data_IF_313999444930
#
_entry.id   IF_313999444930
#
_cell.length_a   1.000
_cell.length_b   1.000
_cell.length_c   1.000
_cell.angle_alpha   90.00
_cell.angle_beta   90.00
_cell.angle_gamma   90.00
#
_symmetry.space_group_name_H-M   'P 1'
#
loop_
_entity.id
_entity.type
_entity.pdbx_description
1 polymer ?
#
# COMPACT_ATOMS: atom_id res chain seq x y z
N UNK A 1 32.46 -51.03 53.06
CA UNK A 1 33.33 -52.22 52.26
C UNK A 1 33.85 -50.72 51.26
N UNK A 2 34.95 -51.01 51.09
CA UNK A 2 35.80 -49.65 50.22
C UNK A 2 35.87 -49.80 48.52
N UNK A 3 36.37 -49.18 47.59
CA UNK A 3 36.83 -49.46 46.47
C UNK A 3 36.13 -48.53 45.99
N UNK A 4 35.78 -47.09 45.20
CA UNK A 4 37.36 -46.37 44.85
C UNK A 4 37.63 -47.11 43.65
N UNK A 5 37.83 -46.24 41.87
CA UNK A 5 38.18 -46.73 41.35
C UNK A 5 38.15 -44.86 40.25
N UNK A 6 38.82 -44.49 40.56
CA UNK A 6 39.49 -43.20 39.85
C UNK A 6 40.21 -44.19 38.34
N UNK A 7 40.26 -43.51 37.01
CA UNK A 7 41.33 -43.53 35.93
C UNK A 7 40.43 -41.87 35.12
N UNK A 8 41.00 -40.42 34.97
CA UNK A 8 42.14 -40.19 34.80
C UNK A 8 42.13 -40.78 33.63
N UNK A 9 42.27 -40.30 32.19
CA UNK A 9 43.09 -39.71 31.54
C UNK A 9 42.19 -38.34 30.59
N UNK A 10 42.94 -37.56 30.47
CA UNK A 10 43.57 -36.48 29.62
C UNK A 10 43.86 -36.72 28.55
N UNK A 11 43.43 -35.63 27.63
CA UNK A 11 44.65 -35.01 26.71
C UNK A 11 43.72 -33.76 25.81
N UNK A 12 44.21 -32.75 26.45
CA UNK A 12 43.88 -31.00 25.32
C UNK A 12 45.44 -31.21 25.12
N UNK A 13 45.05 -30.76 23.39
CA UNK A 13 45.80 -29.74 23.22
C UNK A 13 45.11 -28.34 22.13
N UNK A 14 44.92 -27.57 22.54
CA UNK A 14 45.04 -26.37 21.89
C UNK A 14 46.69 -26.29 21.76
N UNK A 15 47.02 -25.16 20.76
CA UNK A 15 46.65 -24.40 19.69
C UNK A 15 47.60 -24.55 18.22
N UNK A 16 46.86 -24.43 17.17
CA UNK A 16 47.98 -24.25 16.07
C UNK A 16 47.49 -22.55 15.15
N UNK A 17 47.98 -21.64 15.96
CA UNK A 17 47.89 -20.48 15.21
C UNK A 17 48.67 -20.80 13.42
N UNK A 18 48.27 -20.16 12.59
CA UNK A 18 48.59 -19.78 11.23
C UNK A 18 48.05 -18.70 10.62
N UNK A 19 48.94 -17.57 11.32
CA UNK A 19 48.92 -16.63 10.40
C UNK A 19 49.40 -17.06 8.61
N UNK A 20 48.37 -16.77 7.51
CA UNK A 20 49.03 -16.37 6.12
C UNK A 20 47.90 -15.24 5.66
N UNK A 21 47.58 -13.65 5.79
CA UNK A 21 48.60 -13.54 4.85
C UNK A 21 47.76 -13.54 3.12
N UNK A 22 46.74 -12.29 2.72
CA UNK A 22 46.81 -11.83 1.55
C UNK A 22 46.40 -12.70 0.13
N UNK A 23 44.57 -12.42 0.17
CA UNK A 23 44.93 -11.58 -1.57
C UNK A 23 43.62 -10.85 -1.47
N UNK A 24 43.91 -9.44 -1.61
CA UNK A 24 42.79 -8.72 -2.01
C UNK A 24 43.35 -8.55 -3.44
N UNK A 25 42.60 -9.34 -4.43
CA UNK A 25 42.21 -9.59 -5.37
C UNK A 25 40.92 -7.99 -6.06
N UNK A 26 41.89 -7.14 -7.26
CA UNK A 26 41.50 -5.94 -7.52
C UNK A 26 40.25 -5.92 -8.25
N UNK A 27 39.29 -5.44 -7.82
CA UNK A 27 38.05 -4.97 -8.48
C UNK A 27 38.93 -4.81 -10.41
N UNK A 28 38.51 -6.03 -10.57
CA UNK A 28 38.25 -5.87 -12.50
C UNK A 28 36.64 -5.33 -12.22
N UNK A 29 36.61 -3.82 -12.79
CA UNK A 29 35.21 -3.59 -12.97
C UNK A 29 34.94 -3.85 -14.80
N UNK A 30 34.37 -5.13 -15.07
CA UNK A 30 33.74 -5.36 -16.31
C UNK A 30 33.06 -4.06 -16.45
N UNK A 31 33.08 -3.62 -18.06
CA UNK A 31 32.34 -2.74 -18.67
C UNK A 31 30.75 -2.65 -18.47
N UNK A 32 30.19 -2.58 -17.85
CA UNK A 32 28.29 -2.77 -18.35
C UNK A 32 28.64 -2.02 -19.29
N UNK A 33 27.99 -3.07 -20.27
CA UNK A 33 27.58 -3.11 -21.15
C UNK A 33 26.33 -3.10 -21.12
N UNK A 34 25.61 -1.46 -20.95
CA UNK A 34 24.07 -0.90 -21.26
C UNK A 34 23.45 -1.38 -22.50
N UNK A 35 22.41 -2.35 -22.30
CA UNK A 35 21.83 -2.14 -23.33
C UNK A 35 20.56 -1.48 -23.30
N UNK A 36 20.99 -0.99 -24.68
CA UNK A 36 19.63 0.37 -25.47
C UNK A 36 18.54 -0.02 -24.78
N UNK A 37 17.97 1.26 -24.46
CA UNK A 37 16.27 1.58 -25.24
C UNK A 37 15.23 0.70 -25.77
N UNK A 38 14.74 -0.22 -24.04
CA UNK A 38 13.48 -0.97 -23.94
C UNK A 38 12.64 0.07 -24.08
N UNK A 39 11.23 0.55 -25.23
CA UNK A 39 10.13 1.46 -24.90
C UNK A 39 9.31 0.61 -23.94
N UNK A 40 8.85 1.21 -23.02
CA UNK A 40 8.05 1.24 -21.93
C UNK A 40 6.96 1.04 -22.29
N UNK A 41 6.30 0.14 -22.91
CA UNK A 41 4.87 -0.19 -23.01
C UNK A 41 4.11 0.21 -22.10
N UNK A 42 3.00 0.76 -22.27
CA UNK A 42 1.92 0.67 -21.08
C UNK A 42 1.75 -0.46 -20.39
N UNK A 43 1.98 -0.76 -19.05
CA UNK A 43 2.25 -1.91 -18.34
C UNK A 43 0.49 -1.85 -17.58
N UNK A 44 0.01 -2.81 -18.76
CA UNK A 44 -1.77 -3.32 -18.01
C UNK A 44 -0.77 -4.05 -16.69
N UNK A 45 -1.91 -4.00 -15.44
CA UNK A 45 -1.82 -4.59 -14.20
C UNK A 45 -1.19 -5.97 -14.67
N UNK A 46 0.06 -6.17 -15.09
CA UNK A 46 0.26 -7.75 -15.37
C UNK A 46 -0.25 -8.12 -13.79
N UNK A 47 -1.28 -9.11 -13.59
CA UNK A 47 -1.29 -10.12 -12.12
C UNK A 47 -0.33 -11.14 -12.24
N UNK A 48 0.23 -10.47 -11.23
CA UNK A 48 2.14 -11.15 -10.97
C UNK A 48 1.84 -12.61 -11.23
N UNK A 49 2.27 -13.63 -12.06
CA UNK A 49 1.97 -14.94 -12.09
C UNK A 49 2.01 -15.72 -10.97
N UNK A 50 0.87 -16.32 -10.50
CA UNK A 50 0.66 -17.25 -9.48
C UNK A 50 1.67 -17.92 -8.73
N UNK A 51 3.05 -17.91 -9.34
CA UNK A 51 3.76 -18.39 -8.33
C UNK A 51 4.65 -17.31 -7.33
N UNK A 52 4.65 -16.20 -7.94
CA UNK A 52 4.97 -15.00 -7.35
C UNK A 52 4.10 -14.17 -6.02
N UNK A 53 2.40 -14.90 -6.98
CA UNK A 53 1.58 -13.90 -5.73
C UNK A 53 1.48 -14.75 -4.23
N UNK A 54 1.86 -16.58 -4.98
CA UNK A 54 1.98 -17.31 -3.47
C UNK A 54 3.21 -16.54 -2.71
N UNK A 55 4.18 -17.07 -3.55
CA UNK A 55 5.84 -16.28 -2.39
C UNK A 55 5.33 -15.09 -2.14
N UNK A 56 4.83 -13.81 -2.18
CA UNK A 56 4.36 -12.91 -1.57
C UNK A 56 3.70 -13.32 -0.33
N UNK A 57 2.73 -13.79 -0.90
CA UNK A 57 1.73 -14.20 0.47
C UNK A 57 1.97 -14.92 1.26
N UNK A 58 3.04 -16.23 0.68
CA UNK A 58 3.53 -17.17 1.97
C UNK A 58 4.35 -15.98 3.01
N UNK A 59 5.74 -15.52 2.00
CA UNK A 59 6.35 -14.68 2.95
C UNK A 59 6.37 -13.44 3.76
N UNK A 60 4.74 -12.72 3.28
CA UNK A 60 4.00 -11.77 3.88
C UNK A 60 3.29 -12.36 5.21
N UNK A 61 3.22 -13.87 4.99
CA UNK A 61 2.23 -14.46 6.45
C UNK A 61 3.55 -14.98 7.60
N UNK A 62 4.65 -15.08 6.99
CA UNK A 62 6.14 -15.91 7.78
C UNK A 62 6.77 -14.50 8.42
N UNK A 63 6.43 -12.80 7.97
CA UNK A 63 7.19 -12.03 8.51
C UNK A 63 5.92 -11.74 9.78
N UNK A 64 4.80 -11.66 9.32
CA UNK A 64 3.47 -11.59 10.36
C UNK A 64 3.51 -12.98 11.73
N UNK A 65 3.91 -13.98 11.31
CA UNK A 65 3.83 -14.66 12.71
C UNK A 65 5.53 -14.57 13.00
N UNK A 66 6.97 -14.40 12.50
CA UNK A 66 7.72 -13.57 13.33
C UNK A 66 7.63 -12.12 13.81
N UNK A 67 6.86 -11.65 13.66
CA UNK A 67 7.04 -10.28 14.75
C UNK A 67 5.84 -10.92 15.75
N UNK A 68 5.25 -11.65 15.93
CA UNK A 68 4.11 -12.52 17.27
C UNK A 68 4.88 -13.48 17.77
N UNK A 69 5.73 -14.12 17.41
CA UNK A 69 6.28 -15.19 18.17
C UNK A 69 7.82 -15.68 18.65
N UNK A 70 7.95 -14.38 17.50
CA UNK A 70 10.19 -14.08 17.45
C UNK A 70 10.00 -15.06 16.24
N UNK A 71 11.54 -14.72 15.89
CA UNK A 71 12.29 -15.50 14.56
C UNK A 71 12.26 -16.51 15.28
N UNK A 72 12.89 -16.74 16.11
CA UNK A 72 13.31 -18.46 16.34
C UNK A 72 12.64 -19.31 16.20
N UNK A 73 11.22 -18.76 17.12
CA UNK A 73 10.30 -20.07 17.58
C UNK A 73 9.18 -20.08 15.51
N UNK A 74 9.49 -19.28 15.03
CA UNK A 74 9.38 -19.63 13.35
C UNK A 74 10.27 -20.06 12.72
N UNK A 75 11.27 -20.19 12.51
CA UNK A 75 12.13 -20.98 12.08
C UNK A 75 12.34 -22.77 12.25
N UNK A 76 11.86 -22.76 14.09
CA UNK A 76 11.70 -24.41 14.85
C UNK A 76 10.69 -25.00 13.90
N UNK A 77 9.54 -24.25 13.68
CA UNK A 77 8.14 -24.00 13.13
C UNK A 77 8.72 -24.88 12.12
N UNK A 78 9.28 -24.13 11.25
CA UNK A 78 9.29 -24.38 9.58
C UNK A 78 10.42 -25.90 9.64
N UNK A 79 11.05 -25.74 9.80
CA UNK A 79 11.84 -27.19 10.24
C UNK A 79 11.51 -28.34 10.39
N UNK A 80 10.88 -28.30 11.46
CA UNK A 80 10.10 -29.36 11.67
C UNK A 80 8.88 -29.79 11.06
N UNK A 81 8.18 -28.66 10.08
CA UNK A 81 7.17 -29.21 8.97
C UNK A 81 8.17 -29.22 7.87
N UNK A 82 8.97 -29.22 7.63
CA UNK A 82 9.85 -29.19 6.29
C UNK A 82 10.78 -30.68 6.34
N UNK A 83 10.87 -30.65 7.69
CA UNK A 83 11.23 -32.52 8.02
C UNK A 83 10.37 -33.32 7.92
N UNK A 84 9.05 -33.12 8.49
CA UNK A 84 7.57 -33.70 9.10
C UNK A 84 7.61 -34.15 6.97
N UNK A 85 7.20 -33.20 6.50
CA UNK A 85 6.91 -33.28 4.87
C UNK A 85 7.61 -34.56 4.15
N UNK A 86 9.46 -34.31 4.49
CA UNK A 86 9.61 -35.04 3.76
C UNK A 86 10.01 -36.55 4.30
N UNK A 87 9.49 -36.79 5.71
CA UNK A 87 9.87 -38.28 6.06
C UNK A 87 8.67 -39.01 6.30
N UNK A 88 7.82 -38.12 6.38
CA UNK A 88 6.49 -38.77 6.06
C UNK A 88 5.43 -38.75 4.79
N UNK A 89 5.41 -39.89 3.76
CA UNK A 89 4.49 -40.06 3.31
C UNK A 89 3.27 -38.76 2.81
N UNK A 90 3.40 -37.62 2.61
CA UNK A 90 2.85 -36.81 4.11
C UNK A 90 1.36 -35.89 3.57
N UNK A 91 0.85 -37.07 2.75
CA UNK A 91 -0.97 -36.46 2.47
C UNK A 91 -1.55 -36.17 4.43
N UNK A 92 -1.60 -36.58 5.06
CA UNK A 92 -1.65 -36.73 6.30
C UNK A 92 -1.42 -35.40 6.94
N UNK A 93 -0.08 -35.11 6.61
CA UNK A 93 0.48 -33.74 7.20
C UNK A 93 0.16 -32.65 6.67
N UNK A 94 -0.06 -32.93 5.79
CA UNK A 94 -0.85 -31.40 4.69
C UNK A 94 -2.16 -31.58 5.05
N UNK A 95 -3.05 -32.61 5.66
CA UNK A 95 -4.43 -32.11 6.24
C UNK A 95 -4.25 -31.88 7.71
N UNK A 96 -3.24 -32.41 8.55
CA UNK A 96 -3.61 -31.69 9.97
C UNK A 96 -2.96 -30.14 9.85
N UNK A 97 -1.57 -29.88 9.17
CA UNK A 97 -1.86 -28.45 9.07
C UNK A 97 -2.72 -27.38 8.61
N UNK A 98 -3.51 -27.96 7.02
CA UNK A 98 -4.25 -27.11 6.82
C UNK A 98 -5.27 -26.75 8.01
N UNK A 99 -5.58 -27.99 8.42
CA UNK A 99 -6.94 -27.75 9.67
C UNK A 99 -6.70 -26.87 10.77
N UNK A 100 -4.97 -27.07 11.13
CA UNK A 100 -4.42 -26.64 12.54
C UNK A 100 -4.50 -25.09 11.67
N UNK A 101 -4.06 -24.20 10.91
CA UNK A 101 -3.50 -23.24 10.14
C UNK A 101 -5.29 -22.53 9.88
N UNK A 102 -6.23 -23.31 9.59
CA UNK A 102 -7.79 -22.80 9.82
C UNK A 102 -8.40 -22.56 10.96
N UNK A 103 -7.96 -23.40 11.52
CA UNK A 103 -8.42 -23.07 13.14
C UNK A 103 -7.65 -21.88 13.79
N UNK A 104 -6.41 -22.29 13.75
CA UNK A 104 -5.67 -20.65 14.32
C UNK A 104 -6.16 -19.83 13.69
N UNK A 105 -6.37 -18.95 12.40
CA UNK A 105 -6.69 -17.97 11.48
C UNK A 105 -8.63 -18.24 12.22
N UNK A 106 -9.07 -19.10 12.20
CA UNK A 106 -10.85 -19.05 13.17
C UNK A 106 -10.60 -18.46 14.48
N UNK A 107 -9.61 -18.61 15.32
CA UNK A 107 -9.43 -18.16 16.75
C UNK A 107 -8.91 -16.84 16.81
N UNK A 108 -7.93 -16.80 15.82
CA UNK A 108 -6.91 -15.17 16.10
C UNK A 108 -7.68 -14.60 15.48
N UNK A 109 -8.40 -14.70 13.99
CA UNK A 109 -9.41 -13.03 13.66
C UNK A 109 -9.63 -12.47 14.48
N UNK A 110 -9.82 -11.11 14.62
CA UNK A 110 -10.25 -10.36 15.92
C UNK A 110 -11.42 -10.02 15.77
N UNK A 111 -12.30 -10.34 16.73
CA UNK A 111 -13.64 -10.56 16.32
C UNK A 111 -14.61 -9.34 15.63
N UNK A 112 -13.93 -7.78 16.16
CA UNK A 112 -14.12 -6.87 15.43
C UNK A 112 -14.15 -6.79 13.62
N UNK A 113 -13.06 -7.47 12.92
CA UNK A 113 -12.19 -7.41 11.65
C UNK A 113 -13.90 -8.86 11.47
N UNK A 114 -14.41 -9.56 11.94
CA UNK A 114 -15.62 -10.30 11.02
C UNK A 114 -16.58 -9.33 11.36
N UNK A 115 -17.12 -8.55 12.42
CA UNK A 115 -18.08 -7.92 12.22
C UNK A 115 -18.38 -7.05 11.36
N UNK A 116 -16.96 -6.55 11.37
CA UNK A 116 -16.78 -4.93 10.07
C UNK A 116 -17.47 -5.79 8.77
N UNK A 117 -16.97 -7.38 8.42
CA UNK A 117 -17.54 -7.79 6.99
C UNK A 117 -19.04 -8.16 7.20
N UNK A 118 -19.97 -8.54 8.09
CA UNK A 118 -21.04 -9.08 8.54
C UNK A 118 -21.52 -7.46 8.05
N UNK A 119 -21.18 -6.45 8.91
CA UNK A 119 -22.06 -5.45 8.86
C UNK A 119 -22.03 -4.69 7.25
N UNK A 120 -21.19 -4.66 6.53
CA UNK A 120 -20.80 -4.49 5.11
C UNK A 120 -21.25 -5.40 4.41
N UNK A 121 -21.96 -6.72 4.48
CA UNK A 121 -22.34 -7.75 3.82
C UNK A 121 -24.28 -7.17 4.21
N UNK A 122 -24.52 -7.30 5.28
CA UNK A 122 -25.57 -6.67 5.32
C UNK A 122 -26.03 -5.09 4.75
N UNK A 123 -25.16 -4.04 4.93
CA UNK A 123 -25.34 -2.86 4.33
C UNK A 123 -25.27 -2.73 2.82
N UNK A 124 -24.90 -4.19 2.00
CA UNK A 124 -25.22 -4.32 1.14
C UNK A 124 -26.69 -4.51 0.62
N UNK A 125 -26.84 -5.70 1.32
CA UNK A 125 -28.17 -6.69 1.02
C UNK A 125 -29.31 -5.42 1.63
N UNK A 126 -29.01 -4.98 2.21
CA UNK A 126 -30.11 -3.59 2.76
C UNK A 126 -30.12 -2.61 2.04
N UNK A 127 -29.21 -2.33 1.25
CA UNK A 127 -29.14 -1.34 -0.03
C UNK A 127 -30.64 -1.03 -1.06
N UNK A 128 -31.29 -0.68 -1.19
CA UNK A 128 -32.30 -0.77 -1.97
C UNK A 128 -31.98 -0.69 -3.50
N UNK A 129 -32.31 -1.68 -4.08
CA UNK A 129 -31.59 -1.95 -5.82
C UNK A 129 -31.87 -0.16 -6.05
N UNK A 130 -30.93 0.53 -6.47
CA UNK A 130 -30.41 1.68 -6.90
C UNK A 130 -31.60 1.29 -8.20
N UNK A 131 -32.85 1.61 -8.89
CA UNK A 131 -33.20 1.09 -10.57
C UNK A 131 -32.31 1.58 -11.04
N UNK A 132 -31.73 1.16 -12.18
CA UNK A 132 -30.69 1.85 -12.77
C UNK A 132 -31.68 2.84 -13.75
N UNK A 133 -31.09 4.19 -13.70
CA UNK A 133 -31.47 5.31 -13.70
C UNK A 133 -31.56 5.43 -15.54
N UNK A 134 -32.80 5.18 -15.79
CA UNK A 134 -32.89 5.34 -17.59
C UNK A 134 -32.47 6.32 -17.88
N UNK A 135 -31.41 6.48 -18.90
CA UNK A 135 -31.14 7.87 -19.39
C UNK A 135 -32.14 8.53 -19.85
N UNK A 136 -32.78 9.63 -18.68
CA UNK A 136 -33.45 10.42 -19.24
C UNK A 136 -33.16 11.48 -20.65
N UNK A 137 -33.73 11.00 -21.62
CA UNK A 137 -33.25 11.84 -22.93
C UNK A 137 -33.64 13.13 -22.82
N UNK A 138 -33.25 14.06 -22.13
CA UNK A 138 -32.81 15.47 -22.41
C UNK A 138 -33.13 15.99 -23.84
N UNK A 139 -34.63 16.62 -24.45
CA UNK A 139 -35.05 17.08 -25.38
C UNK A 139 -33.40 17.99 -25.82
N UNK A 140 -32.98 17.82 -27.45
CA UNK A 140 -32.09 18.53 -27.70
C UNK A 140 -32.41 20.34 -27.73
N UNK A 141 -31.88 20.87 -26.34
CA UNK A 141 -32.02 22.87 -26.96
C UNK A 141 -31.08 23.16 -27.67
N UNK A 142 -31.18 24.28 -28.59
CA UNK A 142 -30.33 24.79 -29.87
C UNK A 142 -28.75 25.41 -28.89
N UNK A 143 -27.91 24.80 -29.43
CA UNK A 143 -27.01 25.70 -29.23
C UNK A 143 -26.81 27.10 -29.17
N UNK A 144 -26.78 27.62 -28.02
CA UNK A 144 -26.05 29.35 -27.80
C UNK A 144 -24.72 29.11 -28.11
N UNK A 145 -24.11 29.72 -28.40
CA UNK A 145 -22.41 29.91 -28.52
C UNK A 145 -21.83 29.98 -27.38
N UNK A 146 -21.07 29.60 -26.46
CA UNK A 146 -20.29 29.02 -25.24
C UNK A 146 -19.97 30.79 -25.55
N UNK A 147 -20.49 31.45 -24.06
CA UNK A 147 -19.72 32.68 -23.36
C UNK A 147 -18.30 32.03 -23.78
N UNK A 148 -16.86 33.41 -23.86
CA UNK A 148 -15.87 33.44 -23.56
C UNK A 148 -15.10 32.67 -22.22
N UNK A 149 -15.39 31.78 -21.64
CA UNK A 149 -15.18 31.18 -20.32
C UNK A 149 -14.08 32.00 -19.99
N UNK A 150 -13.18 32.03 -19.19
CA UNK A 150 -12.07 32.63 -18.62
C UNK A 150 -11.39 31.19 -18.03
N UNK A 151 -9.98 31.11 -18.17
CA UNK A 151 -8.97 29.99 -18.06
C UNK A 151 -10.07 28.86 -16.64
N UNK A 152 -10.32 28.11 -16.91
CA UNK A 152 -10.76 26.98 -15.92
C UNK A 152 -9.41 26.57 -15.30
N UNK A 153 -8.77 26.87 -13.73
CA UNK A 153 -7.97 26.20 -13.60
C UNK A 153 -8.20 24.90 -13.46
N UNK A 154 -6.47 24.22 -14.09
CA UNK A 154 -7.21 22.65 -14.44
C UNK A 154 -6.89 22.08 -13.28
N UNK A 155 -6.20 22.96 -11.90
CA UNK A 155 -5.86 22.27 -10.70
C UNK A 155 -7.24 21.98 -10.37
N UNK A 156 -8.11 22.98 -9.92
CA UNK A 156 -9.75 23.09 -9.78
C UNK A 156 -10.00 21.65 -9.88
N UNK A 157 -10.32 21.66 -11.64
CA UNK A 157 -10.75 20.79 -12.67
C UNK A 157 -10.83 18.97 -12.15
N UNK A 158 -9.41 19.09 -11.66
CA UNK A 158 -8.47 17.54 -11.22
C UNK A 158 -9.36 17.89 -9.75
N UNK A 159 -9.21 18.66 -9.08
CA UNK A 159 -10.02 18.54 -7.41
C UNK A 159 -11.61 18.10 -7.56
N UNK A 160 -12.28 19.02 -8.48
CA UNK A 160 -13.80 18.34 -8.52
C UNK A 160 -13.79 17.15 -9.12
N UNK A 161 -13.05 16.71 -10.14
CA UNK A 161 -13.12 15.45 -10.80
C UNK A 161 -12.93 14.00 -10.02
N UNK A 162 -11.65 14.63 -8.80
CA UNK A 162 -11.05 13.55 -7.51
C UNK A 162 -12.26 13.33 -6.30
N UNK A 163 -13.00 14.58 -6.14
CA UNK A 163 -13.59 14.55 -5.07
C UNK A 163 -15.17 13.69 -5.57
N UNK A 164 -15.57 14.09 -6.91
CA UNK A 164 -16.94 13.61 -7.04
C UNK A 164 -17.79 13.75 -6.46
N UNK A 165 -18.79 12.86 -5.38
CA UNK A 165 -19.75 12.62 -4.94
C UNK A 165 -19.06 12.45 -3.49
N UNK A 166 -17.95 12.20 -3.30
CA UNK A 166 -16.86 12.10 -1.72
C UNK A 166 -17.27 13.82 -0.65
N UNK A 167 -16.83 13.59 -0.11
CA UNK A 167 -16.90 14.77 1.05
C UNK A 167 -15.51 15.72 0.78
N UNK A 168 -14.94 14.78 0.30
CA UNK A 168 -13.13 15.13 0.10
C UNK A 168 -12.30 14.33 0.13
N UNK A 169 -11.22 15.16 -0.64
CA UNK A 169 -9.77 14.10 -1.22
C UNK A 169 -8.58 14.64 -0.25
N UNK A 170 -7.86 13.40 -0.04
CA UNK A 170 -6.85 13.18 0.90
C UNK A 170 -5.44 14.11 -0.46
N UNK A 171 -4.70 14.32 0.36
CA UNK A 171 -3.45 15.44 -0.07
C UNK A 171 -2.80 14.23 -1.06
N UNK A 172 -2.65 13.10 -0.16
CA UNK A 172 -1.58 11.64 -0.94
C UNK A 172 -2.15 11.42 -2.88
N UNK A 173 -3.51 10.97 -1.98
CA UNK A 173 -4.05 10.91 -3.66
C UNK A 173 -3.91 12.28 -4.18
N UNK A 174 -4.42 13.26 -4.38
CA UNK A 174 -3.63 14.93 -4.89
C UNK A 174 -2.45 14.29 -5.93
N UNK A 175 -1.65 14.21 -4.81
CA UNK A 175 -0.42 14.34 -5.13
C UNK A 175 0.36 12.93 -6.24
N UNK A 176 -0.45 12.00 -5.63
CA UNK A 176 -0.38 10.74 -6.73
C UNK A 176 -1.32 10.57 -8.25
N UNK A 177 -2.19 11.17 -8.31
CA UNK A 177 -2.85 11.82 -9.32
C UNK A 177 -2.39 12.89 -10.14
N UNK A 178 -1.47 13.68 -9.94
CA UNK A 178 -0.82 14.91 -10.16
C UNK A 178 0.43 14.24 -10.91
N UNK A 179 0.94 13.55 -10.26
CA UNK A 179 2.20 12.57 -10.80
C UNK A 179 2.34 11.82 -11.88
N UNK A 180 0.87 11.18 -11.82
CA UNK A 180 0.35 10.23 -13.21
C UNK A 180 0.22 11.13 -14.27
N UNK A 181 -0.64 12.08 -13.84
CA UNK A 181 -1.15 13.21 -15.18
C UNK A 181 0.29 13.64 -16.00
N UNK A 182 1.55 14.12 -15.00
CA UNK A 182 2.58 14.61 -15.35
C UNK A 182 3.69 14.01 -16.26
N UNK A 183 3.57 12.48 -16.02
CA UNK A 183 4.27 11.57 -16.54
C UNK A 183 5.74 11.86 -18.21
N UNK A 184 5.14 13.00 -18.54
CA UNK A 184 6.13 13.59 -19.43
C UNK A 184 6.99 14.53 -18.83
N UNK A 185 7.05 15.27 -17.56
CA UNK A 185 7.17 16.24 -16.98
C UNK A 185 8.67 16.36 -16.60
N UNK A 186 9.12 15.38 -16.16
CA UNK A 186 10.32 14.39 -15.65
C UNK A 186 10.71 14.74 -14.06
N UNK A 187 9.58 16.07 -13.31
CA UNK A 187 9.71 16.50 -11.93
C UNK A 187 8.08 15.81 -11.44
N UNK A 188 8.12 15.02 -10.49
CA UNK A 188 7.13 14.42 -9.63
C UNK A 188 6.92 15.42 -8.45
N UNK A 189 5.57 15.79 -8.75
CA UNK A 189 5.17 17.06 -7.60
C UNK A 189 5.30 16.92 -6.25
N UNK A 190 6.14 17.76 -5.68
CA UNK A 190 6.38 17.25 -4.04
C UNK A 190 5.18 17.82 -3.25
N UNK A 191 5.13 16.92 -2.27
CA UNK A 191 4.06 17.29 -1.24
C UNK A 191 3.84 18.70 -1.13
N UNK A 192 4.96 19.10 -0.70
CA UNK A 192 4.87 20.85 -0.08
C UNK A 192 4.56 21.85 -1.35
N UNK A 193 4.76 21.27 -2.60
CA UNK A 193 4.53 22.08 -4.01
C UNK A 193 2.96 22.50 -4.12
N UNK A 194 2.68 21.38 -3.62
CA UNK A 194 0.80 21.14 -4.55
C UNK A 194 0.20 21.56 -3.00
N UNK A 195 0.93 21.52 -1.56
CA UNK A 195 0.35 22.22 -0.52
C UNK A 195 0.53 23.97 -0.67
N UNK A 196 1.58 24.42 -1.49
CA UNK A 196 1.98 25.95 -2.10
C UNK A 196 0.76 25.82 -2.83
N UNK A 197 0.39 24.97 -3.84
CA UNK A 197 0.05 25.50 -4.95
C UNK A 197 -1.64 25.64 -4.67
N UNK A 198 -2.43 24.99 -3.51
CA UNK A 198 -3.67 25.32 -3.13
C UNK A 198 -3.61 26.25 -2.30
N UNK A 199 -2.65 26.67 -1.37
CA UNK A 199 -2.42 28.21 -0.64
C UNK A 199 -2.79 29.37 -1.11
N UNK A 200 -1.61 29.32 -2.73
CA UNK A 200 -2.30 30.54 -3.60
C UNK A 200 -3.41 30.70 -3.98
N UNK A 201 -4.23 29.78 -3.83
CA UNK A 201 -5.81 29.39 -4.13
C UNK A 201 -6.70 29.94 -3.34
N UNK A 202 -5.79 30.31 -2.02
CA UNK A 202 -7.05 30.54 -0.83
C UNK A 202 -7.81 29.10 -0.81
N UNK A 203 -7.41 27.98 -0.69
CA UNK A 203 -8.11 25.94 -0.69
C UNK A 203 -7.26 26.15 0.59
N UNK A 204 -8.48 26.09 1.76
CA UNK A 204 -8.13 25.42 2.98
C UNK A 204 -7.92 24.22 3.61
N UNK A 205 -6.55 23.49 3.95
CA UNK A 205 -6.32 22.33 4.00
C UNK A 205 -6.68 21.73 5.39
N UNK A 206 -7.51 20.81 5.28
CA UNK A 206 -8.04 20.46 6.51
C UNK A 206 -7.46 19.02 7.49
N UNK A 207 -7.41 19.35 8.48
CA UNK A 207 -6.19 17.94 9.24
C UNK A 207 -7.06 16.74 9.25
N UNK A 208 -8.67 16.65 9.04
CA UNK A 208 -9.51 15.51 9.04
C UNK A 208 -10.57 15.83 7.67
N UNK A 209 -10.41 15.17 6.70
CA UNK A 209 -11.28 15.18 5.60
C UNK A 209 -11.12 13.32 5.87
N UNK A 210 -12.54 12.81 5.23
CA UNK A 210 -12.75 11.77 5.00
C UNK A 210 -12.97 11.51 3.57
N UNK A 211 -12.19 10.27 2.59
CA UNK A 211 -12.52 9.79 1.46
C UNK A 211 -13.52 9.23 1.46
N UNK A 212 -13.25 8.60 0.27
CA UNK A 212 -14.65 7.46 -0.33
C UNK A 212 -14.28 5.94 0.53
N UNK A 213 -13.37 5.68 1.02
CA UNK A 213 -13.05 4.64 1.61
C UNK A 213 -12.86 4.75 3.30
N UNK A 214 -13.71 5.78 3.75
CA UNK A 214 -14.05 6.23 4.88
C UNK A 214 -12.76 6.70 5.94
N UNK A 215 -11.57 6.42 5.23
CA UNK A 215 -10.42 6.91 5.64
C UNK A 215 -10.19 8.74 6.43
N UNK A 216 -9.64 9.17 7.29
CA UNK A 216 -9.27 10.50 7.73
C UNK A 216 -8.02 10.50 7.39
N UNK A 217 -7.43 11.60 6.85
CA UNK A 217 -5.96 11.83 6.75
C UNK A 217 -6.29 13.19 6.03
N UNK A 218 -5.55 14.39 6.11
CA UNK A 218 -4.73 15.66 6.14
C UNK A 218 -5.07 15.94 4.12
N UNK A 219 -6.33 16.82 4.06
CA UNK A 219 -6.92 16.93 2.66
C UNK A 219 -7.73 18.35 2.24
N UNK A 220 -8.34 18.37 1.21
CA UNK A 220 -9.17 19.43 0.77
C UNK A 220 -10.69 19.22 0.81
N UNK A 221 -11.56 19.50 1.43
CA UNK A 221 -13.10 18.81 1.58
C UNK A 221 -13.21 20.01 0.55
N UNK A 222 -14.87 19.21 -0.03
CA UNK A 222 -15.69 20.23 -1.18
C UNK A 222 -15.93 21.31 -0.74
N UNK A 223 -16.52 21.64 0.26
CA UNK A 223 -17.06 23.09 0.73
C UNK A 223 -15.88 24.46 0.91
N UNK A 224 -15.01 24.04 1.21
CA UNK A 224 -13.63 24.72 0.99
C UNK A 224 -12.94 24.83 -0.58
N UNK A 225 -13.31 24.25 -1.36
CA UNK A 225 -13.31 24.45 -2.91
C UNK A 225 -14.28 25.24 -3.60
N UNK A 226 -15.78 25.18 -2.83
CA UNK A 226 -16.87 25.82 -3.15
C UNK A 226 -16.65 27.19 -2.47
N UNK A 227 -15.92 27.36 -1.71
CA UNK A 227 -15.57 28.69 -1.07
C UNK A 227 -14.54 29.40 -2.05
N UNK A 228 -13.33 28.47 -2.39
CA UNK A 228 -12.73 29.19 -3.10
C UNK A 228 -12.92 29.73 -4.59
N UNK A 229 -14.26 29.14 -4.86
CA UNK A 229 -14.41 29.86 -6.15
C UNK A 229 -15.72 30.66 -6.04
N UNK A 230 -16.04 31.31 -5.00
CA UNK A 230 -16.83 32.83 -4.66
C UNK A 230 -15.95 34.02 -4.60
N UNK A 231 -16.27 34.55 -5.81
CA UNK A 231 -14.98 35.86 -5.72
C UNK A 231 -15.28 36.64 -4.60
N UNK A 232 -14.22 37.06 -4.20
CA UNK A 232 -13.75 37.64 -2.51
C UNK A 232 -14.88 38.80 -2.45
N UNK A 233 -15.67 38.94 -1.74
CA UNK A 233 -16.07 39.65 -1.23
C UNK A 233 -15.44 41.32 -1.50
N UNK A 234 -16.08 42.10 -1.93
CA UNK A 234 -15.39 43.35 -2.30
C UNK A 234 -14.89 44.12 -0.93
N UNK A 235 -13.55 44.26 -0.30
CA UNK A 235 -13.18 44.76 0.67
C UNK A 235 -14.28 46.14 0.84
N UNK A 236 -14.92 46.19 1.91
CA UNK A 236 -15.66 47.49 2.99
C UNK A 236 -14.58 48.25 2.86
N UNK A 237 -14.97 49.44 2.36
CA UNK A 237 -14.36 50.71 1.66
C UNK A 237 -13.61 50.96 3.35
N UNK A 238 -12.54 51.46 3.46
CA UNK A 238 -12.32 51.91 5.17
C UNK A 238 -13.37 53.13 5.22
N UNK A 239 -14.09 53.02 6.29
CA UNK A 239 -14.72 53.90 7.28
C UNK A 239 -14.32 55.39 7.36
N UNK A 240 -14.99 56.85 7.27
CA UNK A 240 -14.12 57.84 7.76
C UNK A 240 -13.74 58.17 8.65
#
# INVERSE_FOLDING_TARGET
MSHFSLRKQTTDPEPAATEELEDTEAVEEEPVDEPAAGKSGKKTAEIPSLPRAVFIAVRDWLTWCSSLIGTTATYVGHVVAVWACAYYDSLWILYGVTIGLTFAVGAFLPAASVDRTVTRLEQLRNRPAKAPAQPTRTPAQPAAAPPDTAPVDPLIDLLWRLIGDAPGVHLKTLTETLAATQQGSGEAPSRAAVEAALSARHITLRPSVRDTRDKVNRGVHRDDLKAALLPPAPAAPPGP
#
